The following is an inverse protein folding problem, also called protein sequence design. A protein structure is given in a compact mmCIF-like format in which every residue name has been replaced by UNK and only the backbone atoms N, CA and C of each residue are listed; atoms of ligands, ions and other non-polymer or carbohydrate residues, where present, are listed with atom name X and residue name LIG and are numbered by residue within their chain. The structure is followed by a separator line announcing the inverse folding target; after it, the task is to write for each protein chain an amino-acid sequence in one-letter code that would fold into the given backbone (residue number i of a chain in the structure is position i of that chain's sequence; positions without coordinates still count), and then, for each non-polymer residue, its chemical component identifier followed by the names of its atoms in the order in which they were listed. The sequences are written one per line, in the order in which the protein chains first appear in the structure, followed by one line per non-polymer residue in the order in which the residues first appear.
data_IF_719710386623
#
_entry.id   IF_719710386623
#
_cell.length_a   1.000
_cell.length_b   1.000
_cell.length_c   1.000
_cell.angle_alpha   90.00
_cell.angle_beta   90.00
_cell.angle_gamma   90.00
#
_symmetry.space_group_name_H-M   'P 1'
#
loop_
_entity.id
_entity.type
_entity.pdbx_description
1 polymer ?
#
# COMPACT_ATOMS: atom_id res chain seq x y z
N UNK A 1 13.72 -8.70 -1.43
CA UNK A 1 14.05 -7.86 -2.73
C UNK A 1 13.56 -7.15 -3.32
N UNK A 2 12.79 -6.16 -3.99
CA UNK A 2 12.03 -6.26 -4.82
C UNK A 2 12.69 -6.76 -6.33
N UNK A 3 13.72 -6.51 -7.10
CA UNK A 3 14.60 -7.01 -7.73
C UNK A 3 14.83 -8.02 -7.77
N UNK A 4 14.87 -9.05 -6.67
CA UNK A 4 14.52 -10.12 -6.79
C UNK A 4 13.12 -11.03 -7.29
N UNK A 5 12.06 -10.36 -6.50
CA UNK A 5 10.82 -10.87 -7.28
C UNK A 5 10.18 -10.78 -8.34
N UNK A 6 10.42 -8.86 -9.15
CA UNK A 6 10.49 -8.80 -10.12
C UNK A 6 11.22 -9.82 -11.26
N UNK A 7 12.28 -10.35 -11.01
CA UNK A 7 13.42 -11.28 -11.49
C UNK A 7 12.29 -12.38 -11.70
N UNK A 8 11.97 -13.21 -10.42
CA UNK A 8 11.30 -14.45 -10.04
C UNK A 8 9.43 -14.54 -11.23
N UNK A 9 9.43 -13.14 -11.65
CA UNK A 9 7.85 -13.38 -11.79
C UNK A 9 7.95 -13.23 -13.36
N UNK A 10 9.63 -12.66 -13.99
CA UNK A 10 9.82 -12.53 -15.26
C UNK A 10 10.37 -13.97 -15.68
N UNK A 11 11.29 -14.30 -14.76
CA UNK A 11 11.32 -15.94 -14.94
C UNK A 11 10.30 -17.09 -14.93
N UNK A 12 8.88 -17.06 -14.44
CA UNK A 12 8.07 -17.73 -14.56
C UNK A 12 7.12 -17.56 -15.92
N UNK A 13 7.20 -16.25 -16.93
CA UNK A 13 6.72 -16.11 -17.86
C UNK A 13 7.53 -16.64 -18.89
N UNK A 14 8.51 -17.31 -19.17
CA UNK A 14 9.40 -17.71 -20.40
C UNK A 14 10.02 -16.63 -21.19
N UNK A 15 10.00 -15.47 -20.77
CA UNK A 15 10.44 -14.38 -21.28
C UNK A 15 12.34 -14.54 -21.05
N UNK A 16 12.60 -14.27 -22.19
CA UNK A 16 13.90 -13.61 -22.36
C UNK A 16 14.57 -12.57 -21.86
N UNK A 17 16.24 -12.84 -21.22
CA UNK A 17 16.64 -11.66 -20.44
C UNK A 17 16.57 -9.99 -21.81
N UNK A 18 16.11 -10.56 -22.59
CA UNK A 18 16.23 -9.00 -23.53
C UNK A 18 14.90 -8.95 -23.88
N UNK A 19 13.71 -9.42 -23.33
CA UNK A 19 12.01 -9.10 -23.25
C UNK A 19 12.25 -8.39 -22.08
N UNK A 20 12.98 -8.69 -21.02
CA UNK A 20 12.46 -8.42 -19.42
C UNK A 20 13.44 -6.66 -19.35
N UNK A 21 14.52 -6.03 -20.53
CA UNK A 21 15.25 -5.48 -20.57
C UNK A 21 14.75 -4.53 -21.39
N UNK A 22 13.79 -4.56 -22.19
CA UNK A 22 13.07 -4.02 -23.52
C UNK A 22 11.98 -3.52 -22.39
N UNK A 23 11.14 -4.23 -21.61
CA UNK A 23 9.90 -4.32 -21.01
C UNK A 23 10.12 -3.10 -19.33
N UNK A 24 11.46 -3.41 -19.71
CA UNK A 24 11.99 -2.39 -18.33
C UNK A 24 12.38 -0.83 -18.91
N UNK A 25 12.59 -0.96 -19.79
CA UNK A 25 13.17 0.37 -20.61
C UNK A 25 11.77 0.90 -20.92
N UNK A 26 10.93 0.29 -21.67
CA UNK A 26 9.67 0.82 -21.93
C UNK A 26 8.04 1.40 -20.99
N UNK A 27 8.63 0.78 -19.96
CA UNK A 27 7.67 0.79 -18.52
C UNK A 27 6.72 -0.07 -18.96
N UNK A 28 7.10 -0.98 -19.54
CA UNK A 28 5.63 -1.55 -20.00
C UNK A 28 6.11 -3.27 -19.20
N UNK A 29 6.05 -3.43 -18.36
CA UNK A 29 6.67 -4.27 -17.67
C UNK A 29 5.30 -5.62 -17.30
N UNK A 30 3.84 -4.99 -17.51
CA UNK A 30 2.48 -6.19 -17.75
C UNK A 30 2.80 -6.34 -16.27
N UNK A 31 3.52 -6.11 -15.07
CA UNK A 31 3.73 -6.29 -13.93
C UNK A 31 2.81 -5.25 -13.18
N UNK A 32 1.60 -5.76 -12.43
CA UNK A 32 1.19 -5.55 -10.97
C UNK A 32 1.95 -4.02 -10.24
N UNK A 33 2.41 -3.03 -10.90
CA UNK A 33 2.74 -1.52 -10.72
C UNK A 33 2.53 -1.33 -8.74
N UNK A 34 1.40 -1.39 -8.43
CA UNK A 34 0.95 -1.60 -7.08
C UNK A 34 1.70 -2.50 -6.03
N UNK A 35 1.63 -3.66 -6.48
CA UNK A 35 2.53 -5.08 -6.07
C UNK A 35 3.71 -4.71 -6.04
N UNK A 36 4.55 -3.81 -6.90
CA UNK A 36 5.99 -3.35 -6.92
C UNK A 36 5.86 -2.15 -5.47
N UNK A 37 5.26 -1.38 -5.44
CA UNK A 37 5.48 -0.13 -4.85
C UNK A 37 5.18 -0.47 -3.17
N UNK A 38 3.88 -1.28 -2.87
CA UNK A 38 3.46 -2.56 -1.94
C UNK A 38 4.81 -3.22 -1.09
N UNK A 39 5.49 -3.82 -1.88
CA UNK A 39 7.12 -4.31 -1.59
C UNK A 39 7.88 -3.22 -1.32
N UNK A 40 8.05 -2.28 -1.99
CA UNK A 40 9.41 -1.19 -1.88
C UNK A 40 8.37 -0.71 -0.01
N UNK A 41 7.72 -0.42 0.23
CA UNK A 41 7.00 -0.20 0.81
C UNK A 41 7.19 -0.92 2.23
N UNK A 42 7.14 -2.06 2.14
CA UNK A 42 7.10 -2.80 3.21
C UNK A 42 8.62 -2.93 3.52
N UNK A 43 9.37 -2.81 2.71
CA UNK A 43 11.14 -2.95 3.26
C UNK A 43 11.39 -1.85 3.69
N UNK A 44 11.08 -0.61 3.16
CA UNK A 44 11.16 0.84 3.88
C UNK A 44 10.75 0.64 5.16
N UNK A 45 9.46 -0.01 5.52
CA UNK A 45 9.39 0.16 6.79
C UNK A 45 9.74 -0.51 7.80
N UNK A 46 9.67 -2.18 7.23
CA UNK A 46 11.00 -3.22 7.93
C UNK A 46 12.20 -2.24 8.40
N UNK A 47 13.46 -1.86 7.46
CA UNK A 47 14.24 -0.82 7.50
C UNK A 47 14.25 -0.04 8.70
N UNK A 48 12.97 1.12 8.89
CA UNK A 48 12.70 1.65 9.84
C UNK A 48 12.51 0.75 11.05
N UNK A 49 12.31 -0.07 11.39
CA UNK A 49 12.41 -1.02 12.74
C UNK A 49 10.59 -1.44 12.70
N UNK A 50 9.78 -1.19 12.13
CA UNK A 50 8.10 -1.30 12.25
C UNK A 50 8.09 -3.02 11.99
N UNK A 51 7.16 -3.50 12.86
CA UNK A 51 6.24 -4.91 12.59
C UNK A 51 5.17 -4.34 11.54
N UNK A 52 5.09 -5.13 10.69
CA UNK A 52 3.99 -5.34 9.80
C UNK A 52 2.89 -5.90 9.80
N UNK A 53 1.93 -5.42 10.12
CA UNK A 53 0.71 -5.96 10.06
C UNK A 53 -0.19 -5.74 8.74
N UNK A 54 -0.61 -6.51 8.48
CA UNK A 54 -2.16 -6.42 7.45
C UNK A 54 -3.48 -6.77 7.86
N UNK A 55 -4.87 -6.53 7.77
CA UNK A 55 -6.24 -6.45 7.59
C UNK A 55 -6.65 -6.86 6.71
N UNK A 56 -7.78 -7.87 6.70
CA UNK A 56 -8.78 -8.07 5.58
C UNK A 56 -9.90 -7.74 6.38
N UNK A 57 -11.15 -7.10 5.89
CA UNK A 57 -12.17 -7.33 6.75
C UNK A 57 -13.46 -7.44 5.89
N UNK A 58 -14.56 -7.75 6.16
CA UNK A 58 -16.06 -7.92 4.84
C UNK A 58 -16.84 -6.67 6.12
N UNK A 59 -16.99 -6.02 5.30
CA UNK A 59 -18.29 -4.93 5.49
C UNK A 59 -19.27 -4.93 4.41
N UNK A 60 -20.69 -4.34 4.85
CA UNK A 60 -21.54 -3.66 3.81
C UNK A 60 -21.58 -2.63 4.16
N UNK A 61 -21.20 -1.29 2.81
CA UNK A 61 -21.51 -0.66 2.69
C UNK A 61 -22.44 0.26 2.79
N UNK A 62 -22.81 1.01 3.47
CA UNK A 62 -24.05 1.75 2.89
C UNK A 62 -24.87 2.48 1.90
N UNK A 63 -26.40 2.13 1.53
CA UNK A 63 -26.71 1.77 0.73
C UNK A 63 -26.53 0.44 -0.10
N UNK A 64 -26.40 -0.46 0.12
CA UNK A 64 -25.99 -1.90 -0.21
C UNK A 64 -26.29 -3.06 0.73
N UNK A 65 -26.70 -4.17 -0.24
CA UNK A 65 -27.17 -5.54 0.54
C UNK A 65 -25.92 -6.21 0.70
N UNK A 66 -24.93 -6.06 -0.37
CA UNK A 66 -23.84 -7.00 -0.87
C UNK A 66 -22.72 -6.81 0.23
N UNK A 67 -21.72 -7.38 1.09
CA UNK A 67 -20.34 -7.54 1.94
C UNK A 67 -19.74 -7.64 0.97
N UNK A 68 -18.57 -6.78 0.93
CA UNK A 68 -17.53 -6.96 0.49
C UNK A 68 -16.18 -6.55 1.06
N UNK A 69 -15.26 -7.53 0.43
CA UNK A 69 -13.89 -7.54 0.77
C UNK A 69 -13.37 -5.99 1.20
N UNK A 70 -12.24 -5.76 1.85
CA UNK A 70 -11.85 -4.74 2.03
C UNK A 70 -10.37 -5.43 2.74
N UNK A 71 -9.17 -4.51 2.16
CA UNK A 71 -7.64 -5.01 3.30
C UNK A 71 -7.55 -3.13 3.44
N UNK A 72 -6.42 -3.25 4.07
CA UNK A 72 -5.34 -2.20 4.68
C UNK A 72 -3.90 -3.03 4.61
N UNK A 73 -3.23 -2.06 3.51
CA UNK A 73 -1.77 -3.17 3.26
C UNK A 73 -1.21 -2.84 4.48
N UNK A 74 -0.69 -2.17 5.28
CA UNK A 74 -0.28 -2.24 6.58
C UNK A 74 -0.94 -1.53 7.74
N UNK A 75 -0.24 -2.34 8.49
CA UNK A 75 -0.62 -1.69 10.06
C UNK A 75 0.63 -1.30 10.92
N UNK A 76 1.17 -0.04 11.69
CA UNK A 76 2.45 0.12 12.42
C UNK A 76 1.73 -0.05 13.64
N UNK A 77 2.68 -0.01 14.51
CA UNK A 77 2.28 0.23 15.81
C UNK A 77 3.20 1.72 16.49
N UNK A 78 2.51 2.94 16.59
CA UNK A 78 3.36 4.03 16.89
C UNK A 78 2.86 4.73 18.20
N UNK A 79 3.51 4.69 19.62
CA UNK A 79 2.90 5.17 20.61
C UNK A 79 1.95 4.18 21.01
N UNK A 80 1.94 3.11 21.37
CA UNK A 80 0.61 2.13 21.56
C UNK A 80 -0.48 2.59 21.07
N UNK A 81 -0.36 3.12 19.53
CA UNK A 81 -1.30 3.54 18.85
C UNK A 81 -1.36 2.24 17.21
N UNK A 82 -2.73 1.90 16.75
CA UNK A 82 -2.89 1.59 15.80
C UNK A 82 -2.81 2.36 14.57
N UNK A 83 -1.96 2.45 13.50
CA UNK A 83 -1.72 3.14 12.23
C UNK A 83 -1.89 2.84 11.15
N UNK A 84 -2.96 2.09 10.62
CA UNK A 84 -3.25 2.42 9.56
C UNK A 84 -2.43 2.61 8.09
N UNK A 85 -2.27 2.36 7.20
CA UNK A 85 -1.02 2.81 6.00
C UNK A 85 -1.81 1.82 4.98
N UNK A 86 -2.29 2.74 3.94
CA UNK A 86 -2.76 2.24 2.24
C UNK A 86 -1.62 2.98 1.37
N UNK A 87 -0.93 2.05 0.54
CA UNK A 87 -0.28 2.40 -0.84
C UNK A 87 -0.93 2.53 -1.67
N UNK A 88 -0.78 3.88 -2.50
CA UNK A 88 -1.43 4.52 -3.93
C UNK A 88 -0.26 4.28 -5.17
N UNK A 89 -0.24 4.03 -5.38
CA UNK A 89 0.76 4.26 -7.03
C UNK A 89 -0.21 4.95 -8.01
N UNK A 90 -1.94 4.94 -7.95
CA UNK A 90 -2.90 5.69 -8.62
C UNK A 90 -4.16 5.97 -7.97
N UNK A 91 -5.08 6.91 -8.11
CA UNK A 91 -6.05 6.90 -7.85
C UNK A 91 -6.39 7.08 -6.08
N UNK A 92 -4.80 8.17 -5.87
CA UNK A 92 -4.85 8.29 -3.60
C UNK A 92 -6.05 8.81 -3.32
N UNK A 93 -7.20 9.63 -4.09
CA UNK A 93 -8.15 9.89 -3.34
C UNK A 93 -9.31 9.28 -2.62
N UNK A 94 -9.24 8.15 -2.95
CA UNK A 94 -10.39 7.26 -2.60
C UNK A 94 -9.28 6.50 -1.85
N UNK A 95 -9.91 6.95 -0.12
CA UNK A 95 -9.65 5.89 0.92
C UNK A 95 -10.54 5.07 1.74
N UNK A 96 -11.60 4.60 0.90
CA UNK A 96 -12.89 3.96 1.25
C UNK A 96 -12.59 2.69 2.52
N UNK A 97 -11.55 1.91 2.34
CA UNK A 97 -10.66 0.79 3.39
C UNK A 97 -10.89 1.95 4.37
N UNK A 98 -10.43 2.70 4.53
CA UNK A 98 -10.07 3.34 6.07
C UNK A 98 -11.36 3.91 6.53
N UNK A 99 -12.09 4.39 6.11
CA UNK A 99 -13.36 4.68 6.45
C UNK A 99 -13.80 4.25 7.09
N UNK A 100 -14.15 2.87 6.15
CA UNK A 100 -14.89 1.35 6.37
C UNK A 100 -14.39 0.41 8.00
N UNK A 101 -12.74 0.87 8.06
CA UNK A 101 -12.65 0.09 9.35
C UNK A 101 -12.71 0.86 10.56
N UNK A 102 -12.47 2.53 10.37
CA UNK A 102 -13.52 2.83 11.25
C UNK A 102 -14.45 3.01 11.63
N UNK A 103 -15.53 2.76 10.96
CA UNK A 103 -16.71 2.64 11.24
C UNK A 103 -17.22 1.38 11.55
N UNK A 104 -16.63 0.15 11.10
CA UNK A 104 -16.57 -1.49 11.56
C UNK A 104 -16.06 -1.68 12.91
N UNK A 105 -15.18 -1.17 13.49
CA UNK A 105 -14.86 -1.43 14.48
C UNK A 105 -14.47 -0.31 15.77
N UNK A 106 -15.57 0.84 15.05
CA UNK A 106 -15.61 2.07 15.84
C UNK A 106 -14.28 2.91 16.77
N UNK A 107 -12.84 2.74 15.65
CA UNK A 107 -11.51 2.95 16.22
C UNK A 107 -11.47 4.53 15.94
N UNK A 108 -11.24 5.07 16.77
CA UNK A 108 -10.89 6.34 16.95
C UNK A 108 -9.45 6.50 16.66
N UNK A 109 -8.76 6.98 15.56
CA UNK A 109 -7.43 6.53 14.44
C UNK A 109 -7.31 8.07 14.06
N UNK A 110 -5.84 8.69 14.64
CA UNK A 110 -5.33 10.06 14.85
C UNK A 110 -4.82 9.67 13.85
N UNK A 111 -3.95 9.03 13.31
CA UNK A 111 -2.57 8.64 12.61
C UNK A 111 -2.85 7.53 11.31
N UNK A 112 -3.47 8.37 10.69
CA UNK A 112 -3.78 7.59 8.96
C UNK A 112 -2.51 8.06 8.12
N UNK A 113 -1.65 6.80 7.39
CA UNK A 113 -1.53 7.19 6.24
C UNK A 113 -1.66 6.72 5.13
N UNK A 114 -1.33 7.68 3.98
CA UNK A 114 -1.40 7.38 2.46
C UNK A 114 0.15 7.19 2.03
N UNK A 115 0.68 6.27 1.68
CA UNK A 115 1.68 6.26 1.03
C UNK A 115 1.59 6.55 -0.58
N UNK A 116 2.25 7.28 -1.39
CA UNK A 116 2.36 7.59 -2.87
C UNK A 116 3.12 8.07 -3.60
N UNK A 117 3.03 8.95 -4.63
CA UNK A 117 3.89 9.19 -5.55
C UNK A 117 4.15 10.85 -5.98
N UNK A 118 3.77 11.29 -4.90
CA UNK A 118 3.12 13.00 -4.67
C UNK A 118 4.21 13.38 -3.60
N UNK A 119 3.60 14.95 -3.39
CA UNK A 119 4.11 15.88 -2.35
C UNK A 119 3.52 15.62 -1.13
N UNK A 120 4.41 15.64 0.18
CA UNK A 120 3.98 15.87 1.31
C UNK A 120 2.46 16.56 1.44
N UNK A 121 1.53 15.91 2.20
CA UNK A 121 0.48 16.91 2.80
C UNK A 121 -0.25 16.08 3.78
N UNK A 122 -1.23 17.08 4.17
CA UNK A 122 -2.31 16.70 5.27
C UNK A 122 -3.56 17.08 4.70
N UNK A 123 -4.31 15.90 4.82
CA UNK A 123 -6.07 16.85 4.57
C UNK A 123 -6.57 15.86 5.22
N UNK A 124 -7.69 16.24 5.44
CA UNK A 124 -8.94 15.21 5.83
C UNK A 124 -8.64 14.42 7.04
N UNK A 125 -7.80 14.82 8.47
CA UNK A 125 -7.29 14.08 9.39
C UNK A 125 -6.06 12.68 8.35
N UNK A 126 -5.99 12.90 7.41
CA UNK A 126 -4.61 11.75 6.90
C UNK A 126 -3.56 12.24 6.26
N UNK A 127 -2.11 11.56 6.51
CA UNK A 127 -1.19 11.76 6.35
C UNK A 127 -0.83 11.39 5.03
N UNK A 128 -0.74 12.68 4.09
CA UNK A 128 -0.09 12.02 2.35
C UNK A 128 1.30 11.38 2.35
N UNK A 129 2.00 10.73 2.60
CA UNK A 129 3.40 10.74 2.42
C UNK A 129 3.90 10.06 1.00
N UNK A 130 5.09 11.00 0.87
CA UNK A 130 5.69 10.76 -0.70
C UNK A 130 6.45 9.48 0.02
N UNK A 131 6.58 8.18 -1.34
CA UNK A 131 7.41 6.81 -1.05
C UNK A 131 8.61 7.01 -0.20
N UNK A 132 9.73 7.79 -0.90
CA UNK A 132 10.84 7.81 -0.43
C UNK A 132 10.92 8.46 0.94
N UNK A 133 9.76 8.90 1.83
CA UNK A 133 10.13 9.76 3.33
C UNK A 133 8.88 8.37 3.79
N UNK A 134 8.42 7.24 3.31
CA UNK A 134 8.19 5.89 4.53
C UNK A 134 9.46 5.72 5.47
N UNK A 135 10.90 6.09 5.25
CA UNK A 135 11.38 5.28 6.36
C UNK A 135 11.48 6.24 7.59
N UNK A 136 10.58 7.38 7.39
CA UNK A 136 10.77 8.47 9.24
C UNK A 136 8.99 8.14 9.42
N UNK A 137 8.64 7.25 9.07
CA UNK A 137 7.56 6.86 9.75
C UNK A 137 7.78 6.05 11.08
#
# INVERSE_FOLDING_TARGET
DTGLLVTQIMKNRDSTDEDLYKALIIDNLGINQGMIVENIVAQMLRAAGHELYFHEYLYVPEGTTREKKYEIDFMIVKKKKICPIEVKSSNYMSHKSFDYLLQKYQLKCENRFIIYTKDLKYQDGIMYIPIYMTMLL
#
